data_IF_249486341033
#
_entry.id   IF_249486341033
#
_cell.length_a   1.000
_cell.length_b   1.000
_cell.length_c   1.000
_cell.angle_alpha   90.00
_cell.angle_beta   90.00
_cell.angle_gamma   90.00
#
_symmetry.space_group_name_H-M   'P 1'
#
loop_
_entity.id
_entity.type
_entity.pdbx_description
1 polymer ?
#
# COMPACT_ATOMS: atom_id res chain seq x y z
N UNK A 1 -10.68 8.24 5.92
CA UNK A 1 -10.44 9.65 4.65
C UNK A 1 -11.40 10.41 4.74
N UNK A 2 -11.26 11.62 4.85
CA UNK A 2 -12.65 12.49 4.34
C UNK A 2 -13.51 12.26 3.32
N UNK A 3 -14.72 12.34 2.66
CA UNK A 3 -15.68 12.38 2.11
C UNK A 3 -14.99 13.13 0.95
N UNK A 4 -14.73 12.75 -0.53
CA UNK A 4 -14.65 13.82 -1.85
C UNK A 4 -15.92 14.78 -1.77
N UNK A 5 -15.48 15.49 -2.62
CA UNK A 5 -15.86 16.63 -2.91
C UNK A 5 -16.79 16.23 -4.28
N UNK A 6 -18.12 16.89 -4.42
CA UNK A 6 -19.19 16.61 -5.89
C UNK A 6 -18.18 16.69 -6.75
N UNK A 7 -16.73 17.14 -6.99
CA UNK A 7 -15.69 16.67 -7.92
C UNK A 7 -14.94 15.65 -8.50
N UNK A 8 -15.15 14.39 -7.39
CA UNK A 8 -14.34 14.06 -6.76
C UNK A 8 -12.86 13.85 -6.50
N UNK A 9 -12.45 15.11 -5.98
CA UNK A 9 -11.22 15.75 -5.11
C UNK A 9 -11.52 15.55 -3.55
N UNK A 10 -10.17 15.54 -2.95
CA UNK A 10 -10.57 15.65 -1.68
C UNK A 10 -10.64 16.87 -0.95
N UNK A 11 -10.88 17.46 0.14
CA UNK A 11 -10.76 18.65 0.51
C UNK A 11 -9.62 18.67 0.89
N UNK A 12 -8.51 20.37 0.75
CA UNK A 12 -7.37 20.28 1.26
C UNK A 12 -7.11 20.55 2.66
N UNK A 13 -6.24 20.00 2.89
CA UNK A 13 -5.62 19.83 4.35
C UNK A 13 -5.76 21.25 5.33
N UNK A 14 -6.69 21.19 6.58
CA UNK A 14 -6.62 22.12 6.87
C UNK A 14 -5.80 22.64 8.03
N UNK A 15 -4.87 23.80 7.52
CA UNK A 15 -3.91 23.82 9.31
C UNK A 15 -4.05 24.15 10.05
N UNK A 16 -5.14 25.21 10.43
CA UNK A 16 -6.34 24.96 11.63
C UNK A 16 -6.57 24.43 12.73
N UNK A 17 -6.98 23.12 11.56
CA UNK A 17 -7.07 22.21 12.77
C UNK A 17 -6.66 20.71 12.28
N UNK A 18 -4.97 20.46 12.95
CA UNK A 18 -4.27 19.58 12.68
C UNK A 18 -4.63 18.06 13.32
N UNK A 19 -5.74 17.92 13.79
CA UNK A 19 -6.18 17.06 14.29
C UNK A 19 -6.78 16.33 13.13
N UNK A 20 -7.23 17.08 12.27
CA UNK A 20 -7.55 16.14 11.07
C UNK A 20 -7.00 15.76 10.32
N UNK A 21 -5.52 16.16 10.27
CA UNK A 21 -4.65 15.72 9.43
C UNK A 21 -4.18 14.12 9.61
N UNK A 22 -4.48 13.45 10.71
CA UNK A 22 -4.76 11.76 10.67
C UNK A 22 -5.93 11.37 9.69
N UNK A 23 -7.02 12.10 9.62
CA UNK A 23 -7.79 11.56 8.23
C UNK A 23 -7.24 11.24 6.76
N UNK A 24 -6.05 11.90 6.36
CA UNK A 24 -5.61 11.88 5.22
C UNK A 24 -4.46 10.98 5.21
N UNK A 25 -4.48 9.68 5.94
CA UNK A 25 -3.20 8.60 6.29
C UNK A 25 -2.77 8.46 4.92
N UNK A 26 -3.27 8.31 3.72
CA UNK A 26 -2.81 7.40 2.59
C UNK A 26 -2.60 8.58 1.77
N UNK A 27 -3.12 9.56 2.09
CA UNK A 27 -1.84 10.49 1.22
C UNK A 27 -0.65 11.29 1.24
N UNK A 28 0.22 10.14 2.45
CA UNK A 28 1.41 10.36 2.60
C UNK A 28 1.94 8.81 2.62
N UNK A 29 3.50 9.17 2.58
CA UNK A 29 4.26 7.64 1.87
C UNK A 29 4.40 6.97 3.01
N UNK A 30 4.11 7.01 4.23
CA UNK A 30 4.02 6.09 5.42
C UNK A 30 3.32 5.53 5.51
N UNK A 31 1.89 5.70 5.19
CA UNK A 31 0.78 4.98 5.62
C UNK A 31 0.52 4.11 3.93
N UNK A 32 0.84 4.92 2.91
CA UNK A 32 0.40 4.12 1.39
C UNK A 32 1.43 3.29 1.87
N UNK A 33 2.71 3.36 1.84
CA UNK A 33 3.55 2.21 2.19
C UNK A 33 3.10 0.96 2.71
N UNK A 34 2.67 1.06 4.04
CA UNK A 34 1.62 0.03 4.55
C UNK A 34 0.75 -0.48 4.34
N UNK A 35 -0.38 0.27 3.45
CA UNK A 35 -1.23 -0.13 2.77
C UNK A 35 -1.24 -0.83 1.79
N UNK A 36 -0.24 -0.56 0.64
CA UNK A 36 0.19 -1.64 -0.30
C UNK A 36 1.15 -3.10 0.43
N UNK A 37 1.91 -2.94 1.52
CA UNK A 37 2.86 -4.08 1.81
C UNK A 37 1.37 -4.86 2.64
N UNK A 38 0.56 -4.43 3.58
CA UNK A 38 -0.18 -5.36 3.67
C UNK A 38 -1.16 -5.83 2.73
N UNK A 39 -1.81 -5.20 2.16
CA UNK A 39 -3.06 -6.03 1.03
C UNK A 39 -2.00 -6.67 0.35
N UNK A 40 -1.19 -6.97 -0.13
CA UNK A 40 -0.01 -7.37 -1.53
C UNK A 40 0.41 -8.57 -0.80
N UNK A 41 0.97 -8.66 0.15
CA UNK A 41 1.34 -9.99 0.69
C UNK A 41 0.10 -10.92 1.54
N UNK A 42 -0.94 -9.57 1.90
CA UNK A 42 -1.99 -11.05 2.17
C UNK A 42 -2.65 -11.56 1.23
N UNK A 43 -2.80 -10.95 -0.22
CA UNK A 43 -3.29 -11.88 -1.59
C UNK A 43 -2.22 -12.51 -1.38
N UNK A 44 -0.75 -12.81 -1.09
CA UNK A 44 0.12 -13.67 -2.05
C UNK A 44 -0.07 -14.75 -0.93
N UNK A 45 0.19 -14.51 0.57
CA UNK A 45 0.16 -15.76 1.22
C UNK A 45 -1.27 -16.42 1.12
N UNK A 46 -2.49 -15.46 0.82
CA UNK A 46 -4.15 -16.14 0.39
C UNK A 46 -4.04 -16.88 -0.57
N UNK A 47 -3.61 -16.58 -1.65
CA UNK A 47 -2.83 -17.51 -3.01
C UNK A 47 -2.23 -18.56 -3.11
N UNK A 48 -0.99 -18.38 -2.20
CA UNK A 48 -0.36 -20.05 -1.47
C UNK A 48 -1.33 -20.65 -0.70
N UNK A 49 -1.83 -20.45 -0.34
CA UNK A 49 -2.98 -21.41 0.72
C UNK A 49 -3.77 -21.97 -0.14
N UNK A 50 -4.91 -20.67 -1.13
CA UNK A 50 -5.41 -21.60 -2.23
C UNK A 50 -4.77 -22.84 -3.01
N UNK A 51 -3.62 -22.56 -3.64
CA UNK A 51 -3.09 -23.16 -4.76
C UNK A 51 -3.08 -24.72 -3.48
N UNK A 52 -2.45 -24.97 -2.17
CA UNK A 52 -2.08 -26.26 -1.76
C UNK A 52 -3.44 -26.65 -1.70
N UNK A 53 -4.70 -25.91 -1.25
CA UNK A 53 -6.27 -26.76 -1.17
C UNK A 53 -6.71 -27.12 -2.46
N UNK A 54 -6.15 -26.45 -3.80
CA UNK A 54 -6.76 -26.76 -4.87
C UNK A 54 -6.00 -28.18 -5.34
N UNK A 55 -4.79 -27.97 -5.22
CA UNK A 55 -4.01 -29.66 -5.21
C UNK A 55 -4.81 -30.59 -4.46
N UNK A 56 -5.07 -30.33 -3.11
CA UNK A 56 -5.07 -31.06 -2.15
C UNK A 56 -6.60 -31.43 -2.60
N UNK A 57 -7.59 -31.07 -2.69
CA UNK A 57 -9.06 -31.54 -3.02
C UNK A 57 -8.95 -31.51 -4.71
N UNK A 58 -8.34 -31.70 -5.17
CA UNK A 58 -8.38 -31.24 -7.05
C UNK A 58 -9.76 -31.83 -7.36
N UNK A 59 -10.41 -30.74 -6.94
CA UNK A 59 -12.04 -31.04 -7.70
C UNK A 59 -11.80 -30.35 -8.99
N UNK A 60 -12.14 -30.78 -10.45
CA UNK A 60 -12.70 -30.08 -11.62
C UNK A 60 -13.36 -28.87 -11.01
N UNK A 61 -13.29 -27.62 -12.06
CA UNK A 61 -13.89 -27.04 -12.30
C UNK A 61 -15.20 -27.58 -12.40
N UNK A 62 -16.41 -26.82 -12.72
CA UNK A 62 -17.65 -27.24 -12.82
C UNK A 62 -18.12 -27.28 -14.72
N UNK A 63 -17.33 -26.58 -15.57
CA UNK A 63 -17.19 -26.28 -16.58
C UNK A 63 -16.59 -27.66 -16.94
N UNK A 64 -15.67 -27.97 -16.70
CA UNK A 64 -15.06 -29.44 -16.49
C UNK A 64 -15.83 -30.57 -16.37
N UNK A 65 -16.52 -30.92 -15.43
CA UNK A 65 -17.15 -31.47 -14.71
C UNK A 65 -18.48 -31.22 -15.31
N UNK A 66 -19.26 -30.58 -15.91
CA UNK A 66 -20.64 -30.26 -16.90
C UNK A 66 -20.31 -30.12 -17.76
N UNK A 67 -20.27 -30.37 -19.31
CA UNK A 67 -20.47 -30.00 -20.77
C UNK A 67 -21.46 -28.71 -21.07
N UNK A 68 -22.50 -28.97 -20.21
CA UNK A 68 -23.85 -28.21 -20.37
C UNK A 68 -23.25 -26.57 -19.82
N UNK A 69 -22.49 -26.65 -19.08
CA UNK A 69 -21.99 -25.23 -18.44
C UNK A 69 -21.23 -24.32 -19.63
N UNK A 70 -21.58 -23.14 -20.35
CA UNK A 70 -21.26 -22.37 -21.65
C UNK A 70 -20.42 -21.37 -20.57
N UNK A 71 -19.44 -21.17 -20.79
CA UNK A 71 -18.20 -20.30 -20.03
C UNK A 71 -17.96 -18.88 -20.93
N UNK A 72 -18.61 -18.12 -20.43
CA UNK A 72 -17.36 -16.25 -21.18
C UNK A 72 -16.30 -16.24 -20.95
N UNK A 73 -15.17 -16.90 -20.05
CA UNK A 73 -13.85 -16.58 -20.39
C UNK A 73 -13.24 -17.88 -21.03
N UNK A 74 -11.68 -17.94 -21.22
CA UNK A 74 -11.30 -19.28 -21.75
C UNK A 74 -11.10 -20.23 -20.98
N UNK A 75 -11.20 -21.43 -21.47
CA UNK A 75 -11.36 -22.84 -20.63
C UNK A 75 -9.46 -22.65 -19.92
N UNK A 76 -10.17 -23.43 -18.58
CA UNK A 76 -8.49 -23.98 -18.16
C UNK A 76 -8.68 -25.17 -17.63
N UNK A 77 -7.76 -26.47 -17.18
CA UNK A 77 -7.65 -27.20 -16.98
C UNK A 77 -7.50 -27.48 -15.14
N UNK A 78 -7.66 -26.74 -14.75
CA UNK A 78 -7.25 -26.30 -13.57
C UNK A 78 -8.57 -26.65 -12.66
N UNK A 79 -8.04 -27.03 -11.24
CA UNK A 79 -8.92 -27.30 -9.81
C UNK A 79 -10.02 -26.37 -9.62
N UNK A 80 -11.16 -25.99 -9.34
CA UNK A 80 -11.84 -25.14 -9.54
C UNK A 80 -12.25 -24.87 -8.07
N UNK A 81 -12.07 -25.25 -6.66
CA UNK A 81 -12.15 -25.40 -5.64
C UNK A 81 -11.36 -25.09 -4.63
N UNK A 82 -10.68 -24.11 -3.85
CA UNK A 82 -11.29 -22.90 -3.56
C UNK A 82 -11.03 -22.22 -4.66
N UNK A 83 -12.42 -21.31 -5.04
CA UNK A 83 -12.23 -20.48 -6.03
C UNK A 83 -11.23 -19.56 -5.86
N UNK A 84 -10.13 -19.10 -6.25
CA UNK A 84 -9.03 -17.80 -6.75
C UNK A 84 -9.55 -16.31 -6.38
N UNK A 85 -10.24 -16.41 -7.14
CA UNK A 85 -11.21 -14.86 -7.28
C UNK A 85 -11.85 -14.24 -6.24
N UNK A 86 -12.80 -15.44 -5.66
CA UNK A 86 -13.26 -15.40 -4.39
C UNK A 86 -12.27 -15.40 -3.13
N UNK A 87 -11.35 -16.17 -3.07
CA UNK A 87 -10.25 -15.74 -1.77
C UNK A 87 -9.74 -14.05 -2.06
N UNK A 88 -9.17 -13.83 -3.51
CA UNK A 88 -8.23 -12.32 -3.20
C UNK A 88 -9.40 -11.12 -3.01
N UNK A 89 -10.93 -11.80 -3.52
CA UNK A 89 -11.97 -10.45 -3.55
C UNK A 89 -12.56 -10.48 -1.64
N UNK A 90 -12.18 -11.70 -1.07
CA UNK A 90 -12.18 -11.28 0.37
C UNK A 90 -11.28 -10.99 1.19
N UNK A 91 -10.30 -11.77 1.27
CA UNK A 91 -8.74 -10.93 1.88
C UNK A 91 -8.60 -9.01 1.55
N UNK A 92 -9.04 -9.06 0.11
CA UNK A 92 -9.06 -7.36 -0.74
C UNK A 92 -9.58 -6.64 0.45
N UNK A 93 -11.42 -7.11 0.92
CA UNK A 93 -12.41 -7.08 1.43
C UNK A 93 -11.65 -6.65 2.82
N UNK A 94 -11.44 -7.95 3.57
CA UNK A 94 -11.17 -7.59 4.98
C UNK A 94 -9.74 -6.59 5.44
N UNK A 95 -8.60 -6.85 4.36
CA UNK A 95 -7.43 -5.52 4.47
C UNK A 95 -8.18 -3.97 4.67
N UNK A 96 -8.26 -4.16 2.64
CA UNK A 96 -8.74 -2.58 2.76
C UNK A 96 -9.99 -1.86 3.68
N UNK A 97 -10.84 -2.66 4.05
CA UNK A 97 -11.78 -1.90 4.87
C UNK A 97 -11.13 -1.79 6.16
N UNK A 98 -10.57 -2.71 6.64
CA UNK A 98 -10.14 -2.13 7.72
C UNK A 98 -8.77 -0.74 7.80
N UNK A 99 -7.87 -0.87 6.70
CA UNK A 99 -7.70 0.24 6.26
C UNK A 99 -8.34 1.55 5.85
N UNK A 100 -9.41 1.67 5.25
CA UNK A 100 -10.48 2.39 4.42
C UNK A 100 -11.84 2.70 5.42
N UNK A 101 -11.93 2.97 6.50
CA UNK A 101 -12.83 2.52 7.12
C UNK A 101 -13.99 3.06 6.92
N UNK A 102 -14.34 4.90 5.85
CA UNK A 102 -14.82 5.09 5.40
C UNK A 102 -15.46 4.68 4.11
N UNK A 103 -14.53 3.73 3.54
CA UNK A 103 -15.18 3.12 2.01
C UNK A 103 -14.99 1.97 2.32
N UNK A 104 -15.84 1.49 3.59
CA UNK A 104 -15.84 -0.28 3.78
C UNK A 104 -17.25 -0.58 2.63
N UNK A 105 -18.04 0.07 2.71
CA UNK A 105 -20.00 0.00 1.78
C UNK A 105 -19.05 -0.32 0.21
N UNK A 106 -18.55 0.42 0.12
CA UNK A 106 -18.10 0.82 -1.34
C UNK A 106 -17.02 -0.70 -1.76
N UNK A 107 -16.06 -0.76 -0.63
CA UNK A 107 -15.19 -2.35 -1.04
C UNK A 107 -15.73 -3.35 -0.92
N UNK A 108 -16.87 -4.03 -0.16
CA UNK A 108 -17.69 -4.93 0.31
C UNK A 108 -18.33 -5.02 -1.07
N UNK A 109 -19.35 -3.58 -1.61
CA UNK A 109 -19.43 -3.77 -2.60
C UNK A 109 -18.72 -4.40 -3.94
N UNK A 110 -17.61 -4.26 -4.12
CA UNK A 110 -16.77 -4.47 -5.16
C UNK A 110 -16.30 -5.81 -4.84
N UNK A 111 -16.16 -6.07 -3.64
CA UNK A 111 -15.79 -7.61 -3.66
C UNK A 111 -16.88 -8.70 -3.58
N UNK A 112 -18.24 -8.33 -3.33
CA UNK A 112 -19.72 -8.65 -4.03
C UNK A 112 -19.48 -9.06 -5.49
N UNK A 113 -19.28 -7.91 -5.91
CA UNK A 113 -19.16 -7.73 -7.34
C UNK A 113 -18.63 -8.56 -8.31
N UNK A 114 -16.71 -8.55 -7.82
CA UNK A 114 -15.91 -9.69 -8.34
C UNK A 114 -16.13 -11.42 -7.77
N UNK A 115 -16.89 -11.38 -6.68
CA UNK A 115 -17.21 -13.17 -6.70
C UNK A 115 -18.56 -13.28 -7.26
N UNK A 116 -19.34 -12.74 -7.67
CA UNK A 116 -20.45 -12.86 -8.52
C UNK A 116 -20.07 -12.37 -9.79
N UNK A 117 -19.13 -12.20 -9.94
CA UNK A 117 -18.97 -12.07 -11.87
C UNK A 117 -17.90 -13.25 -12.08
N UNK A 118 -17.86 -14.37 -10.86
CA UNK A 118 -17.42 -15.74 -11.39
C UNK A 118 -18.41 -16.55 -11.66
N UNK A 119 -19.17 -16.32 -10.88
CA UNK A 119 -20.32 -17.29 -11.53
C UNK A 119 -20.96 -16.76 -13.05
N UNK A 120 -21.56 -15.71 -12.82
CA UNK A 120 -21.65 -15.12 -14.23
C UNK A 120 -20.66 -15.51 -15.51
N UNK A 121 -19.27 -15.47 -15.47
CA UNK A 121 -18.75 -15.66 -16.17
C UNK A 121 -18.62 -17.58 -16.53
N UNK A 122 -19.62 -18.30 -15.59
CA UNK A 122 -19.51 -20.02 -16.03
C UNK A 122 -18.09 -20.40 -15.26
N UNK A 123 -17.49 -19.48 -14.37
CA UNK A 123 -16.20 -20.22 -13.79
C UNK A 123 -15.95 -20.71 -12.48
N UNK A 124 -16.75 -20.06 -11.73
CA UNK A 124 -16.97 -20.96 -10.05
C UNK A 124 -18.26 -21.18 -10.10
N UNK A 125 -18.82 -22.08 -9.37
CA UNK A 125 -20.14 -22.57 -8.55
C UNK A 125 -20.33 -21.83 -6.96
N UNK A 126 -21.39 -21.88 -6.40
CA UNK A 126 -21.72 -20.89 -5.34
C UNK A 126 -20.68 -21.65 -4.28
N UNK A 127 -20.41 -22.68 -3.73
CA UNK A 127 -19.65 -23.71 -2.78
C UNK A 127 -18.07 -23.50 -3.16
N UNK A 128 -17.23 -23.06 -4.17
CA UNK A 128 -16.65 -22.66 -4.47
C UNK A 128 -15.79 -21.36 -4.29
N UNK A 129 -17.11 -20.41 -4.39
CA UNK A 129 -17.19 -18.96 -3.84
C UNK A 129 -17.05 -18.74 -2.66
N UNK A 130 -17.68 -19.76 -1.50
CA UNK A 130 -17.86 -19.69 -0.20
C UNK A 130 -16.78 -20.01 0.26
N UNK A 131 -16.31 -21.29 -0.01
CA UNK A 131 -15.11 -22.11 0.23
C UNK A 131 -13.82 -20.92 0.00
N UNK A 132 -13.49 -19.92 -1.13
CA UNK A 132 -12.67 -18.91 -1.16
C UNK A 132 -13.20 -17.53 0.05
N UNK A 133 -14.26 -17.37 -0.03
CA UNK A 133 -14.46 -16.29 0.70
C UNK A 133 -13.97 -16.74 2.35
N UNK A 134 -14.09 -18.39 2.36
CA UNK A 134 -13.94 -18.34 4.41
C UNK A 134 -12.91 -18.11 4.41
N UNK A 135 -11.74 -18.80 2.54
CA UNK A 135 -10.37 -18.98 3.02
C UNK A 135 -9.82 -17.37 3.12
N UNK A 136 -9.95 -16.50 2.13
CA UNK A 136 -9.73 -15.50 2.06
C UNK A 136 -9.77 -14.28 3.73
N UNK A 137 -11.09 -14.62 4.41
CA UNK A 137 -10.95 -13.80 5.39
C UNK A 137 -10.45 -14.67 6.58
N UNK A 138 -10.09 -15.78 6.33
CA UNK A 138 -9.25 -16.50 7.52
C UNK A 138 -7.72 -16.06 7.47
N UNK A 139 -6.99 -15.47 6.21
CA UNK A 139 -5.92 -15.22 5.96
C UNK A 139 -6.16 -13.57 6.25
N UNK A 140 -6.80 -12.93 5.92
CA UNK A 140 -6.79 -12.02 6.10
C UNK A 140 -6.74 -11.42 8.01
N UNK A 141 -7.73 -12.00 8.56
CA UNK A 141 -7.80 -11.62 10.19
C UNK A 141 -6.38 -12.31 10.62
N UNK A 142 -5.17 -12.97 9.69
CA UNK A 142 -3.57 -12.60 10.56
C UNK A 142 -3.23 -11.61 10.14
N UNK A 143 -3.58 -11.12 8.53
CA UNK A 143 -2.80 -9.54 8.11
C UNK A 143 -3.21 -8.37 9.46
N UNK A 144 -4.68 -8.16 9.77
CA UNK A 144 -5.46 -7.11 10.50
C UNK A 144 -4.48 -7.42 11.99
N UNK A 145 -4.39 -8.79 12.38
CA UNK A 145 -4.00 -8.71 13.77
C UNK A 145 -2.95 -7.93 13.97
N UNK A 146 -1.59 -8.56 12.92
CA UNK A 146 -0.40 -7.89 12.58
C UNK A 146 -0.63 -6.44 12.52
N UNK A 147 -1.45 -5.83 11.27
CA UNK A 147 -1.67 -4.39 11.81
C UNK A 147 -1.92 -3.70 12.58
N UNK A 148 -2.91 -4.49 13.63
CA UNK A 148 -3.55 -3.87 14.63
C UNK A 148 -2.25 -3.68 16.00
N UNK A 149 -1.33 -4.20 15.59
CA UNK A 149 -0.18 -4.43 16.38
C UNK A 149 1.21 -3.86 15.60
N UNK A 150 0.95 -3.09 15.28
CA UNK A 150 2.71 -3.02 14.32
C UNK A 150 3.37 -1.66 15.05
N UNK A 151 2.52 -1.16 15.35
CA UNK A 151 2.69 0.18 16.31
C UNK A 151 2.05 1.60 15.36
N UNK A 152 1.70 1.62 13.98
CA UNK A 152 1.84 2.51 13.42
C UNK A 152 0.77 3.36 14.06
N UNK A 153 -0.15 2.97 15.18
CA UNK A 153 -1.20 3.91 15.45
C UNK A 153 -0.17 4.90 16.22
N UNK A 154 0.66 4.78 16.73
CA UNK A 154 1.51 5.44 17.57
C UNK A 154 2.74 6.45 17.20
N UNK A 155 2.76 6.28 15.64
CA UNK A 155 4.14 6.83 15.00
C UNK A 155 3.50 8.19 14.35
N UNK A 156 2.28 8.55 14.78
CA UNK A 156 1.76 10.32 14.97
C UNK A 156 1.93 10.31 16.28
N UNK A 157 2.23 11.42 16.80
CA UNK A 157 2.13 11.99 18.36
C UNK A 157 1.30 13.15 18.24
N UNK A 158 1.05 13.63 19.10
CA UNK A 158 0.22 14.70 19.88
C UNK A 158 1.27 16.11 19.74
N UNK A 159 0.89 17.04 19.71
CA UNK A 159 2.17 17.79 19.28
C UNK A 159 2.92 17.93 20.57
N UNK A 160 2.90 18.02 22.04
CA UNK A 160 3.48 18.20 22.46
C UNK A 160 4.67 17.39 22.81
N UNK A 161 4.76 16.11 22.22
CA UNK A 161 5.65 15.23 21.50
C UNK A 161 6.53 15.35 20.73
N UNK A 162 5.42 16.04 19.62
CA UNK A 162 6.46 16.17 18.20
C UNK A 162 7.14 17.68 18.70
N UNK A 163 6.55 18.85 19.75
CA UNK A 163 7.63 19.70 20.23
C UNK A 163 8.73 18.92 20.85
N UNK A 164 8.35 18.31 22.08
CA UNK A 164 9.93 17.55 22.70
C UNK A 164 10.74 17.21 21.25
N UNK A 165 10.44 16.24 20.91
CA UNK A 165 11.65 15.80 19.80
C UNK A 165 12.24 16.89 18.84
N UNK A 166 11.38 17.89 18.29
CA UNK A 166 11.87 19.23 18.13
C UNK A 166 13.14 19.64 18.58
N UNK A 167 12.43 20.11 20.02
CA UNK A 167 13.79 20.88 21.12
C UNK A 167 14.63 20.29 20.91
N UNK A 168 15.00 18.69 21.52
CA UNK A 168 16.16 17.79 21.31
C UNK A 168 16.64 17.63 20.47
N UNK A 169 16.21 17.55 19.54
CA UNK A 169 17.08 17.78 17.78
C UNK A 169 17.34 18.83 17.83
N UNK A 170 16.88 20.45 18.07
CA UNK A 170 17.31 21.92 18.05
C UNK A 170 18.65 21.74 19.22
N UNK A 171 18.24 20.83 20.47
CA UNK A 171 19.29 21.19 21.76
C UNK A 171 20.52 19.96 21.05
N UNK A 172 20.44 19.00 20.48
CA UNK A 172 21.36 17.83 20.14
C UNK A 172 22.56 18.62 18.91
N UNK A 173 21.69 19.00 17.68
CA UNK A 173 22.58 19.53 16.28
C UNK A 173 22.62 20.93 15.99
N UNK A 174 21.59 21.25 17.13
CA UNK A 174 21.62 23.06 16.75
C UNK A 174 20.77 23.25 15.30
N UNK A 175 19.75 22.32 15.03
CA UNK A 175 19.01 22.13 13.76
C UNK A 175 17.65 21.34 14.19
N UNK A 176 16.58 21.61 13.51
CA UNK A 176 15.58 20.77 13.81
C UNK A 176 15.28 21.04 12.48
N UNK A 177 13.75 20.29 11.74
CA UNK A 177 13.07 19.99 11.04
C UNK A 177 11.70 21.38 10.72
N UNK A 178 11.52 21.95 9.91
CA UNK A 178 10.65 23.05 9.62
C UNK A 178 9.67 22.90 8.76
N UNK A 179 8.71 22.75 8.28
CA UNK A 179 7.51 22.82 7.28
C UNK A 179 7.80 23.87 6.34
N UNK A 180 8.15 23.65 5.05
CA UNK A 180 8.32 24.34 4.52
C UNK A 180 7.06 24.53 3.57
N UNK A 181 6.39 23.68 3.71
CA UNK A 181 4.74 23.95 2.64
C UNK A 181 3.99 25.08 2.66
N UNK A 182 3.19 25.57 1.89
CA UNK A 182 1.67 26.43 2.39
C UNK A 182 1.08 25.54 1.49
N UNK A 183 -0.32 25.49 2.91
CA UNK A 183 -0.11 26.04 4.28
C UNK A 183 0.86 25.53 4.89
N UNK A 184 1.61 25.80 5.83
CA UNK A 184 2.38 25.15 6.91
C UNK A 184 1.83 24.29 8.19
N UNK A 185 2.46 23.06 7.73
CA UNK A 185 1.51 22.03 8.92
C UNK A 185 2.39 22.50 10.19
N UNK A 186 1.50 21.88 11.52
CA UNK A 186 2.37 22.82 12.41
C UNK A 186 2.64 21.41 13.12
N UNK A 187 2.65 20.01 12.72
CA UNK A 187 3.91 19.21 13.53
C UNK A 187 4.48 18.10 12.08
N UNK A 188 5.14 17.84 12.14
CA UNK A 188 5.48 16.74 11.21
C UNK A 188 5.19 15.30 11.09
N UNK A 189 4.97 14.56 10.19
CA UNK A 189 4.17 13.19 9.94
C UNK A 189 4.83 12.24 10.45
N UNK A 190 4.41 11.46 11.16
CA UNK A 190 4.72 10.07 12.06
C UNK A 190 6.22 10.27 12.54
N UNK A 191 6.54 11.35 13.06
CA UNK A 191 7.76 11.36 13.56
C UNK A 191 8.20 10.27 14.59
N UNK A 192 7.17 8.89 14.86
CA UNK A 192 8.26 7.78 15.55
C UNK A 192 7.40 6.59 14.60
N UNK A 193 7.33 7.05 13.01
CA UNK A 193 7.29 6.10 11.95
C UNK A 193 8.41 5.09 12.11
N UNK A 194 9.68 5.06 12.66
CA UNK A 194 11.15 4.16 13.02
C UNK A 194 10.58 3.03 13.99
N UNK A 195 9.68 3.49 14.74
CA UNK A 195 9.06 2.49 15.94
C UNK A 195 7.95 1.54 15.06
N UNK A 196 8.06 1.64 14.18
CA UNK A 196 6.49 0.90 13.35
C UNK A 196 7.38 -0.79 13.35
N UNK A 197 6.54 -1.78 13.33
CA UNK A 197 7.32 -3.44 13.50
C UNK A 197 7.92 -3.55 12.04
N UNK A 198 9.01 -3.87 11.40
CA UNK A 198 9.69 -3.83 10.15
C UNK A 198 8.96 -5.51 9.62
N UNK A 199 9.12 -5.38 8.32
CA UNK A 199 8.89 -7.12 7.95
C UNK A 199 9.35 -7.62 7.84
N UNK A 200 10.73 -7.56 7.02
CA UNK A 200 12.04 -8.95 6.83
C UNK A 200 13.25 -8.20 7.90
N UNK A 201 13.61 -7.16 7.94
CA UNK A 201 14.05 -6.39 8.37
C UNK A 201 14.44 -6.62 10.12
N UNK A 202 15.48 -7.25 10.66
CA UNK A 202 15.62 -7.78 12.18
C UNK A 202 15.81 -6.61 13.41
N UNK A 203 16.01 -5.56 12.92
CA UNK A 203 15.84 -3.81 13.35
C UNK A 203 16.97 -2.78 12.57
N UNK A 204 16.60 -1.56 12.42
CA UNK A 204 16.73 -0.45 11.79
C UNK A 204 18.38 -0.50 12.00
N UNK A 205 18.85 -0.82 13.04
CA UNK A 205 20.20 -0.61 12.92
C UNK A 205 21.08 -1.56 11.89
N UNK A 206 20.26 -2.48 11.87
CA UNK A 206 21.12 -3.91 11.25
C UNK A 206 21.54 -2.85 9.57
N UNK A 207 21.46 -2.13 9.26
CA UNK A 207 20.68 -1.80 7.96
C UNK A 207 21.07 0.15 7.81
N UNK A 208 21.88 0.65 8.89
CA UNK A 208 22.14 1.93 9.04
C UNK A 208 23.27 2.33 8.30
N UNK A 209 23.31 3.11 7.61
CA UNK A 209 23.90 4.16 6.04
C UNK A 209 25.19 4.97 6.78
N UNK A 210 25.98 4.65 7.00
CA UNK A 210 27.18 5.68 6.79
C UNK A 210 26.47 7.45 7.52
N UNK A 211 27.43 7.58 8.36
CA UNK A 211 26.75 9.35 8.76
C UNK A 211 27.18 10.08 7.87
N UNK A 212 26.08 11.33 7.80
CA UNK A 212 26.65 12.32 7.08
C UNK A 212 27.80 13.27 7.17
N UNK A 213 27.92 13.76 5.91
CA UNK A 213 29.43 14.39 6.17
C UNK A 213 28.53 16.01 7.44
N UNK A 214 29.69 16.76 8.05
CA UNK A 214 28.93 17.73 8.76
C UNK A 214 28.85 18.86 8.20
N UNK A 215 27.85 19.74 7.94
CA UNK A 215 27.69 20.73 7.30
C UNK A 215 28.50 21.31 6.97
N UNK A 216 29.50 21.92 8.01
CA UNK A 216 30.93 22.27 7.82
C UNK A 216 31.94 22.00 7.22
N UNK A 217 31.73 20.83 7.02
CA UNK A 217 33.07 19.91 6.31
C UNK A 217 33.16 20.14 4.64
N UNK A 218 34.92 19.85 4.59
CA UNK A 218 35.00 20.03 2.78
C UNK A 218 34.04 19.26 2.19
N UNK A 219 33.90 17.85 2.54
CA UNK A 219 32.88 17.12 1.75
C UNK A 219 31.52 17.70 1.22
N UNK A 220 30.77 18.12 3.17
CA UNK A 220 29.61 19.10 2.78
C UNK A 220 29.53 19.74 1.74
N UNK A 221 30.63 20.68 1.95
CA UNK A 221 30.80 22.22 0.75
C UNK A 221 31.08 21.62 -0.82
N UNK A 222 32.02 20.02 -1.09
CA UNK A 222 31.97 19.98 -1.96
C UNK A 222 30.69 19.44 -2.50
N UNK A 223 29.58 18.72 -2.11
CA UNK A 223 28.33 18.13 -2.04
C UNK A 223 27.42 19.09 -2.42
N UNK A 224 27.47 20.17 -1.92
CA UNK A 224 26.64 21.51 -1.91
C UNK A 224 27.25 21.88 -3.69
N UNK A 225 28.35 22.29 -3.50
CA UNK A 225 28.62 22.59 -4.90
C UNK A 225 28.37 22.31 -6.14
N UNK A 226 28.38 20.71 -5.97
CA UNK A 226 27.70 19.80 -7.15
C UNK A 226 26.54 19.72 -7.31
N UNK A 227 25.45 19.97 -6.25
CA UNK A 227 23.96 20.39 -6.27
C UNK A 227 23.74 21.72 -7.18
N UNK A 228 24.70 22.92 -6.82
CA UNK A 228 24.26 24.15 -7.05
C UNK A 228 24.34 24.26 -8.85
N UNK A 229 25.36 23.54 -9.14
CA UNK A 229 25.94 23.26 -10.18
C UNK A 229 24.81 22.76 -11.16
N UNK A 230 24.41 21.50 -10.62
CA UNK A 230 23.36 20.78 -11.65
C UNK A 230 21.82 21.62 -11.46
N UNK A 231 21.75 22.69 -10.50
CA UNK A 231 20.82 23.48 -10.54
C UNK A 231 20.55 24.62 -11.77
N UNK A 232 21.94 25.42 -11.40
CA UNK A 232 22.30 25.91 -12.30
C UNK A 232 22.12 25.45 -14.06
N UNK A 233 22.37 24.31 -14.10
CA UNK A 233 22.21 24.03 -15.35
C UNK A 233 20.96 23.08 -15.60
N UNK A 234 20.24 22.97 -15.14
CA UNK A 234 18.94 22.09 -15.08
C UNK A 234 18.10 22.41 -16.42
N UNK A 235 17.87 21.52 -17.39
CA UNK A 235 17.51 21.22 -18.78
C UNK A 235 15.77 21.31 -18.12
N UNK A 236 14.90 21.44 -19.33
CA UNK A 236 13.73 21.70 -19.40
C UNK A 236 13.27 19.93 -18.61
N UNK A 237 13.80 19.65 -19.92
CA UNK A 237 13.40 18.04 -19.42
C UNK A 237 13.70 17.40 -18.55
N UNK A 238 14.63 17.81 -17.30
CA UNK A 238 15.03 17.26 -16.00
C UNK A 238 14.03 17.88 -15.42
N UNK A 239 13.98 19.63 -15.68
CA UNK A 239 12.38 19.67 -14.36
C UNK A 239 11.18 18.98 -14.77
N UNK A 240 10.90 18.44 -15.88
CA UNK A 240 9.58 17.64 -15.98
C UNK A 240 9.73 16.57 -14.97
N UNK A 241 11.14 15.55 -15.26
CA UNK A 241 11.36 14.40 -14.66
C UNK A 241 11.03 14.42 -13.16
N UNK A 242 11.89 15.45 -12.79
CA UNK A 242 11.73 15.97 -11.58
C UNK A 242 10.41 16.38 -10.81
N UNK A 243 9.50 16.73 -11.65
CA UNK A 243 7.77 16.84 -11.32
C UNK A 243 6.95 15.51 -11.34
N UNK A 244 7.43 14.79 -12.28
CA UNK A 244 7.18 13.35 -12.52
C UNK A 244 7.19 12.41 -10.99
N UNK A 245 8.49 12.95 -10.59
CA UNK A 245 8.61 12.01 -9.74
C UNK A 245 8.46 12.29 -7.81
N UNK A 246 7.82 13.94 -7.95
CA UNK A 246 7.94 14.74 -7.04
C UNK A 246 6.28 14.24 -6.06
N UNK A 247 5.69 13.46 -6.35
CA UNK A 247 4.84 12.69 -5.79
C UNK A 247 4.30 13.15 -4.73
N UNK A 248 3.94 14.05 -4.47
CA UNK A 248 3.27 15.37 -3.11
C UNK A 248 1.90 14.51 -2.55
N UNK A 249 1.40 14.90 -2.26
CA UNK A 249 -0.12 15.17 -1.35
C UNK A 249 -1.21 15.04 -2.29
N UNK A 250 -2.16 14.19 -2.10
CA UNK A 250 -3.13 14.21 -3.31
C UNK A 250 -2.76 13.36 -4.32
N UNK A 251 -1.33 12.69 -4.34
CA UNK A 251 -0.98 11.79 -5.65
C UNK A 251 -1.03 10.19 -4.54
N UNK A 252 -0.72 9.14 -5.44
CA UNK A 252 -0.62 7.71 -4.82
C UNK A 252 0.68 7.76 -4.25
N UNK A 253 1.08 8.95 -4.32
CA UNK A 253 2.86 8.40 -3.18
C UNK A 253 3.97 8.06 -4.25
N UNK A 254 5.08 7.95 -3.53
CA UNK A 254 6.34 7.12 -4.03
C UNK A 254 5.90 6.10 -4.35
N UNK A 255 5.64 5.15 -3.21
CA UNK A 255 5.00 3.56 -3.05
C UNK A 255 4.17 3.19 -4.25
N UNK A 256 3.18 4.01 -4.12
CA UNK A 256 1.92 3.56 -5.34
C UNK A 256 2.38 4.02 -6.68
N UNK A 257 3.22 4.92 -7.09
CA UNK A 257 4.10 5.08 -8.40
C UNK A 257 4.73 3.93 -8.78
N UNK A 258 5.67 3.38 -7.82
CA UNK A 258 6.32 2.04 -8.04
C UNK A 258 5.35 0.88 -8.26
N UNK A 259 4.92 0.66 -7.29
CA UNK A 259 3.60 -0.33 -7.70
C UNK A 259 2.61 0.45 -8.78
N UNK A 260 2.41 1.59 -9.39
CA UNK A 260 1.78 1.75 -10.78
C UNK A 260 2.60 0.64 -12.35
N UNK A 261 4.28 1.16 -11.68
CA UNK A 261 5.15 0.45 -13.01
C UNK A 261 4.71 -1.21 -12.32
N UNK A 262 4.74 -1.77 -11.22
CA UNK A 262 4.91 -3.29 -11.40
C UNK A 262 3.53 -3.52 -11.84
N UNK A 263 2.44 -2.83 -12.01
CA UNK A 263 0.99 -3.29 -12.22
C UNK A 263 1.16 -3.21 -13.33
N UNK A 264 1.99 -2.19 -14.11
CA UNK A 264 1.85 -2.50 -15.58
C UNK A 264 3.02 -3.39 -16.27
N UNK A 265 4.13 -3.39 -15.46
CA UNK A 265 5.06 -4.45 -16.06
C UNK A 265 4.18 -5.97 -16.13
N UNK A 266 3.35 -6.01 -15.19
CA UNK A 266 2.83 -7.41 -14.85
C UNK A 266 1.68 -7.64 -16.14
N UNK A 267 0.81 -6.65 -16.33
CA UNK A 267 0.19 -6.58 -17.89
C UNK A 267 1.18 -7.10 -19.08
N UNK A 268 2.04 -6.00 -19.17
CA UNK A 268 3.04 -6.31 -20.43
C UNK A 268 3.37 -7.63 -20.42
N UNK A 269 4.09 -8.50 -19.32
CA UNK A 269 4.52 -9.85 -19.86
C UNK A 269 3.43 -10.56 -18.91
N UNK A 270 2.13 -10.93 -18.94
CA UNK A 270 0.89 -11.15 -18.88
C UNK A 270 1.11 -12.29 -18.02
N UNK A 271 1.41 -11.94 -16.53
CA UNK A 271 1.90 -12.77 -15.53
C UNK A 271 0.39 -13.66 -15.16
N UNK A 272 0.97 -14.70 -14.65
CA UNK A 272 -0.06 -15.31 -14.04
C UNK A 272 -0.58 -15.21 -12.78
N UNK A 273 -1.49 -15.56 -12.12
CA UNK A 273 -1.73 -14.60 -10.86
C UNK A 273 -1.42 -15.03 -9.89
N UNK A 274 -0.31 -16.00 -9.57
CA UNK A 274 0.54 -16.21 -8.50
C UNK A 274 1.78 -15.40 -9.02
N UNK A 275 2.54 -15.07 -9.70
CA UNK A 275 3.74 -14.55 -10.31
C UNK A 275 3.46 -12.74 -9.81
N UNK A 276 1.88 -12.14 -10.20
CA UNK A 276 1.61 -11.32 -10.63
C UNK A 276 1.21 -10.75 -8.63
N UNK A 277 1.22 -11.78 -7.89
CA UNK A 277 0.55 -11.53 -6.93
C UNK A 277 2.36 -11.07 -5.74
N UNK A 278 3.26 -12.72 -6.51
CA UNK A 278 4.42 -12.02 -5.96
C UNK A 278 5.24 -10.86 -6.21
N UNK A 279 5.09 -10.71 -7.17
CA UNK A 279 5.78 -9.08 -7.81
C UNK A 279 5.07 -7.97 -6.83
N UNK A 280 3.61 -7.90 -6.33
CA UNK A 280 3.05 -7.29 -6.06
C UNK A 280 3.76 -6.86 -4.14
N UNK A 281 4.02 -8.43 -3.74
CA UNK A 281 4.19 -8.55 -2.29
C UNK A 281 5.75 -8.06 -1.64
N UNK A 282 6.39 -7.83 -3.01
CA UNK A 282 8.07 -7.77 -2.57
C UNK A 282 8.60 -6.64 -3.37
#
# INVERSE_FOLDING_TARGET
APAPNADGSYPAPDPANPANYPLFPFAHPPYSARAFAYWAAAQYDALITTWHYKYQFNRPAAFNADGSITTHLPLNNLPGYPSEGAVIAAVSKDILSAMYPLEKDYIAQKATEHQNSLMWAGMSVASDITGGDSLGRAVGKVFRMRAASDGMKFAQTPRPVSDSIRDAAQARWGWHWENQETPQRPVGITPLYSKVKLWCVPNVESVRPVGPPAPNSPDFQTAANELNDVLDNLTNDQRKIANFWSDGLGTYTPPGHWNRFACESIVKNRYNPLRAARVLAY
#
